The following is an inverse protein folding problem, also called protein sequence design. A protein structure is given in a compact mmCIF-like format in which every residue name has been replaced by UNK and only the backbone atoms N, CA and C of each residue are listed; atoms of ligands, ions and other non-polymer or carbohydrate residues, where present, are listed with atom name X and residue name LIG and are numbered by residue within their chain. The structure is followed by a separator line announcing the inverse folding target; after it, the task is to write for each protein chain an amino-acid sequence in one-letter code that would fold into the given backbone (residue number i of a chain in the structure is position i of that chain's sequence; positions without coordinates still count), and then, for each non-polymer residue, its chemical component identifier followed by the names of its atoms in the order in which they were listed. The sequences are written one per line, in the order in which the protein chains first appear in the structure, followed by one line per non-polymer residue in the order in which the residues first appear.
data_IF_843492024609
#
_entry.id   IF_843492024609
#
_cell.length_a   1.000
_cell.length_b   1.000
_cell.length_c   1.000
_cell.angle_alpha   90.00
_cell.angle_beta   90.00
_cell.angle_gamma   90.00
#
_symmetry.space_group_name_H-M   'P 1'
#
loop_
_entity.id
_entity.type
_entity.pdbx_description
1 polymer ?
#
# COMPACT_ATOMS: atom_id res chain seq x y z
N UNK A 1 23.79 -45.63 23.68
CA UNK A 1 25.10 -44.90 22.79
C UNK A 1 24.27 -44.21 21.65
N UNK A 2 23.07 -43.09 21.90
CA UNK A 2 22.65 -42.57 20.44
C UNK A 2 22.23 -41.51 20.52
N UNK A 3 23.22 -40.22 19.21
CA UNK A 3 22.67 -38.99 19.20
C UNK A 3 22.29 -39.42 17.74
N UNK A 4 20.40 -38.52 17.82
CA UNK A 4 21.11 -37.58 16.66
C UNK A 4 20.32 -36.31 16.81
N UNK A 5 20.42 -34.73 16.36
CA UNK A 5 19.65 -33.76 16.54
C UNK A 5 19.04 -33.78 15.30
N UNK A 6 17.68 -33.10 16.02
CA UNK A 6 16.29 -32.77 14.80
C UNK A 6 15.17 -31.75 16.13
N UNK A 7 15.36 -30.89 16.65
CA UNK A 7 14.22 -30.60 17.47
C UNK A 7 13.71 -29.97 15.72
N UNK A 8 11.89 -29.97 15.25
CA UNK A 8 12.11 -29.27 14.52
C UNK A 8 11.54 -27.87 14.78
N UNK A 9 12.22 -26.81 14.86
CA UNK A 9 12.08 -25.60 15.11
C UNK A 9 10.55 -25.05 13.92
N UNK A 10 9.70 -25.19 14.74
CA UNK A 10 8.45 -24.59 13.18
C UNK A 10 8.60 -23.71 13.05
N UNK A 11 9.18 -23.29 12.07
CA UNK A 11 9.53 -21.90 11.11
C UNK A 11 7.26 -21.93 11.08
N UNK A 12 7.27 -20.98 11.61
CA UNK A 12 5.72 -20.02 11.15
C UNK A 12 6.01 -19.18 9.36
N UNK A 13 6.14 -20.79 8.73
CA UNK A 13 6.25 -20.53 7.32
C UNK A 13 4.12 -20.66 6.71
N UNK A 14 3.95 -19.58 7.61
CA UNK A 14 2.32 -19.25 6.13
C UNK A 14 2.22 -17.84 6.41
N UNK A 15 1.87 -17.15 5.28
CA UNK A 15 1.49 -15.83 5.31
C UNK A 15 1.93 -14.62 5.51
N UNK A 16 3.45 -14.29 5.16
CA UNK A 16 4.03 -13.05 4.79
C UNK A 16 3.58 -12.97 3.34
N UNK A 17 2.40 -12.85 2.96
CA UNK A 17 1.87 -12.33 1.26
C UNK A 17 2.74 -11.09 1.73
N UNK A 18 3.59 -10.81 1.42
CA UNK A 18 5.06 -9.81 0.20
C UNK A 18 3.77 -8.98 -0.07
N UNK A 19 3.00 -7.57 0.60
CA UNK A 19 2.03 -6.94 -0.19
C UNK A 19 2.54 -6.12 -1.31
N UNK A 20 2.99 -6.95 -2.24
CA UNK A 20 3.57 -5.90 -3.43
C UNK A 20 2.32 -5.02 -4.04
N UNK A 21 2.83 -3.58 -3.88
CA UNK A 21 1.86 -2.59 -5.02
C UNK A 21 2.40 -3.51 -6.43
N UNK A 22 0.86 -3.43 -6.68
CA UNK A 22 1.07 -3.67 -8.58
C UNK A 22 1.97 -2.66 -9.45
N UNK A 23 2.41 -2.83 -10.82
CA UNK A 23 3.12 -2.58 -11.52
C UNK A 23 2.21 -1.16 -12.05
N UNK A 24 1.06 -1.31 -12.25
CA UNK A 24 0.13 -0.60 -12.80
C UNK A 24 0.10 0.62 -12.06
N UNK A 25 -0.31 0.31 -10.55
CA UNK A 25 -0.95 1.37 -9.91
C UNK A 25 0.84 2.07 -9.42
N UNK A 26 2.00 1.25 -9.50
CA UNK A 26 2.79 2.09 -9.15
C UNK A 26 3.02 2.90 -10.29
N UNK A 27 3.23 2.76 -11.56
CA UNK A 27 3.48 3.56 -12.74
C UNK A 27 2.57 4.83 -12.77
N UNK A 28 1.26 4.52 -12.12
CA UNK A 28 -0.27 5.52 -12.21
C UNK A 28 0.38 6.79 -11.26
N UNK A 29 1.06 6.02 -10.13
CA UNK A 29 1.53 7.12 -8.76
C UNK A 29 2.52 7.75 -9.17
N UNK A 30 4.05 6.91 -9.66
CA UNK A 30 5.08 7.72 -10.41
C UNK A 30 4.92 8.40 -11.62
N UNK A 31 4.30 7.99 -12.63
CA UNK A 31 3.97 9.32 -13.65
C UNK A 31 3.36 10.43 -13.64
N UNK A 32 2.41 10.61 -12.41
CA UNK A 32 1.81 11.79 -11.94
C UNK A 32 2.78 12.38 -11.23
N UNK A 33 3.65 12.25 -10.10
CA UNK A 33 4.60 12.37 -9.37
C UNK A 33 5.56 13.14 -10.58
N UNK A 34 6.07 12.52 -11.31
CA UNK A 34 6.80 12.95 -11.90
C UNK A 34 6.60 13.94 -12.67
N UNK A 35 5.48 14.33 -13.59
CA UNK A 35 5.08 15.58 -14.45
C UNK A 35 4.43 16.47 -13.40
N UNK A 36 4.38 16.33 -12.37
CA UNK A 36 3.85 17.33 -11.76
C UNK A 36 4.99 18.13 -11.20
N UNK A 37 6.12 17.10 -10.63
CA UNK A 37 7.49 17.42 -9.94
C UNK A 37 8.59 18.30 -11.29
N UNK A 38 8.05 18.06 -12.81
CA UNK A 38 8.66 18.60 -13.61
C UNK A 38 7.83 19.90 -14.83
N UNK A 39 6.87 20.17 -13.66
CA UNK A 39 5.89 21.05 -14.38
C UNK A 39 6.38 22.45 -14.38
N UNK A 40 7.50 22.58 -13.57
CA UNK A 40 7.55 23.89 -13.23
C UNK A 40 9.43 24.45 -14.20
N UNK A 41 9.23 23.59 -14.54
CA UNK A 41 10.94 23.34 -15.15
C UNK A 41 10.83 22.66 -16.69
N UNK A 42 9.32 22.74 -17.19
CA UNK A 42 9.32 22.40 -18.32
C UNK A 42 10.08 23.00 -19.71
N UNK A 43 10.87 24.07 -19.55
CA UNK A 43 11.58 24.42 -20.75
C UNK A 43 12.89 23.70 -21.02
N UNK A 44 13.23 23.03 -19.62
CA UNK A 44 14.76 21.84 -20.13
C UNK A 44 14.10 20.77 -20.63
N UNK A 45 14.48 20.14 -21.31
CA UNK A 45 14.39 18.75 -22.25
C UNK A 45 15.05 17.81 -21.00
N UNK A 46 14.23 17.36 -20.39
CA UNK A 46 15.02 16.38 -19.29
C UNK A 46 14.10 14.51 -19.57
N UNK A 47 14.90 13.58 -19.99
CA UNK A 47 14.66 12.11 -20.34
C UNK A 47 14.30 11.60 -18.86
N UNK A 48 12.74 11.27 -18.60
CA UNK A 48 12.77 10.66 -17.66
C UNK A 48 12.09 9.12 -17.73
N UNK A 49 12.42 7.87 -16.61
CA UNK A 49 12.19 6.78 -16.95
C UNK A 49 11.86 5.92 -15.32
N UNK A 50 11.17 5.79 -14.92
CA UNK A 50 10.92 4.18 -14.04
C UNK A 50 10.92 3.11 -14.39
N UNK A 51 12.15 2.47 -13.91
CA UNK A 51 12.80 1.04 -13.76
C UNK A 51 12.48 -0.09 -12.60
N UNK A 52 12.42 -0.65 -12.74
CA UNK A 52 12.20 -2.73 -11.29
C UNK A 52 13.68 -2.27 -10.86
N UNK A 53 13.87 -2.84 -9.84
CA UNK A 53 15.51 -3.27 -9.11
C UNK A 53 15.85 -3.68 -9.85
N UNK A 54 15.54 -5.01 -10.77
CA UNK A 54 16.45 -5.42 -11.57
C UNK A 54 17.12 -5.07 -12.93
N UNK A 55 16.18 -3.39 -13.30
CA UNK A 55 16.55 -2.90 -14.57
C UNK A 55 15.66 -3.21 -15.63
N UNK A 56 14.58 -3.59 -15.60
CA UNK A 56 13.55 -3.80 -16.57
C UNK A 56 13.01 -2.42 -16.34
N UNK A 57 12.24 -1.38 -17.54
CA UNK A 57 11.80 -0.67 -17.54
C UNK A 57 10.20 -0.58 -17.42
N UNK A 58 9.68 0.33 -16.64
CA UNK A 58 8.50 0.23 -16.22
C UNK A 58 7.69 1.24 -16.83
N UNK A 59 8.77 2.54 -17.23
CA UNK A 59 7.66 3.55 -17.72
C UNK A 59 8.58 5.08 -18.45
N UNK A 60 8.72 5.29 -19.24
CA UNK A 60 9.25 6.53 -19.62
C UNK A 60 8.50 8.05 -20.59
N UNK A 61 8.76 9.24 -20.11
CA UNK A 61 8.26 9.78 -20.81
C UNK A 61 8.59 10.14 -22.40
N UNK A 62 9.90 9.36 -22.81
CA UNK A 62 10.21 9.64 -24.15
C UNK A 62 10.91 8.43 -24.75
N UNK A 63 11.29 8.10 -25.98
CA UNK A 63 11.60 6.50 -26.53
C UNK A 63 13.04 6.70 -26.16
N UNK A 64 13.39 6.12 -24.86
CA UNK A 64 14.95 5.58 -24.82
C UNK A 64 15.59 5.09 -25.33
N UNK A 65 16.32 5.23 -26.14
CA UNK A 65 16.77 4.49 -27.21
C UNK A 65 18.11 3.48 -26.71
N UNK A 66 18.50 3.64 -25.67
CA UNK A 66 19.65 3.18 -25.23
C UNK A 66 18.95 2.14 -23.90
N UNK A 67 18.06 1.31 -24.05
CA UNK A 67 17.72 0.61 -22.95
C UNK A 67 18.46 -0.32 -22.11
N UNK A 68 19.42 -1.15 -22.73
CA UNK A 68 20.45 -1.47 -22.91
C UNK A 68 21.71 -1.13 -21.56
N UNK A 69 21.20 0.13 -21.38
CA UNK A 69 22.16 1.27 -20.64
C UNK A 69 22.26 0.98 -19.12
N UNK A 70 20.97 1.28 -18.75
CA UNK A 70 20.39 1.17 -17.45
C UNK A 70 20.19 -0.61 -16.65
N UNK A 71 20.39 -1.18 -17.49
CA UNK A 71 20.95 -2.78 -17.11
C UNK A 71 22.31 -3.00 -16.82
N UNK A 72 23.23 -2.32 -17.43
CA UNK A 72 24.60 -1.93 -17.39
C UNK A 72 24.84 -1.20 -16.17
N UNK A 73 24.12 -0.12 -16.01
CA UNK A 73 24.30 1.19 -15.28
C UNK A 73 24.54 -0.07 -13.76
N UNK A 74 23.00 -0.65 -13.82
CA UNK A 74 22.33 -1.25 -12.42
C UNK A 74 23.68 -2.74 -12.31
N UNK A 75 23.56 -3.11 -13.08
CA UNK A 75 25.23 -4.70 -13.47
C UNK A 75 26.12 -4.31 -13.04
N UNK A 76 26.86 -3.06 -13.08
CA UNK A 76 27.87 -2.71 -12.63
C UNK A 76 28.02 -1.95 -11.12
N UNK A 77 27.13 -1.82 -10.73
CA UNK A 77 26.82 -1.62 -9.33
C UNK A 77 26.82 -2.83 -7.92
N UNK A 78 27.21 -3.50 -8.01
CA UNK A 78 27.56 -4.74 -6.79
C UNK A 78 26.34 -3.96 -5.73
N UNK A 79 25.35 -4.72 -5.58
CA UNK A 79 24.85 -4.75 -4.47
C UNK A 79 25.31 -4.63 -3.48
N UNK A 80 26.65 -5.34 -3.09
CA UNK A 80 27.56 -5.76 -1.83
C UNK A 80 27.80 -4.55 -1.56
N UNK A 81 27.82 -3.22 -2.03
CA UNK A 81 28.35 -1.88 -1.60
C UNK A 81 26.60 -1.09 -1.06
N UNK A 82 26.80 -0.75 -0.22
CA UNK A 82 25.44 0.22 0.46
C UNK A 82 24.34 0.95 -0.83
N UNK A 83 23.90 0.67 -1.07
CA UNK A 83 22.78 0.53 -2.55
C UNK A 83 22.95 2.36 -2.09
N UNK A 84 22.56 3.09 -0.94
CA UNK A 84 22.69 4.52 -0.81
C UNK A 84 23.78 5.16 -1.97
N UNK A 85 25.13 4.72 -1.85
CA UNK A 85 26.01 5.30 -2.42
C UNK A 85 26.05 5.54 -4.03
N UNK A 86 24.89 5.65 -4.59
CA UNK A 86 24.71 5.32 -6.33
C UNK A 86 23.64 6.49 -6.15
N UNK A 87 22.83 6.69 -5.21
CA UNK A 87 21.88 7.74 -5.72
C UNK A 87 22.36 8.89 -4.84
N UNK A 88 24.03 9.25 -4.51
CA UNK A 88 24.13 10.71 -3.67
C UNK A 88 24.59 11.47 -4.97
N UNK A 89 25.42 11.15 -6.16
CA UNK A 89 25.59 11.55 -7.32
C UNK A 89 25.34 11.22 -8.90
N UNK A 90 25.19 11.98 -9.47
CA UNK A 90 24.75 11.93 -10.82
C UNK A 90 25.65 11.21 -11.77
N UNK A 91 25.60 10.11 -12.29
CA UNK A 91 26.22 9.45 -13.44
C UNK A 91 26.31 9.92 -14.56
N UNK A 92 27.61 10.28 -14.92
CA UNK A 92 27.85 11.23 -16.41
C UNK A 92 28.41 10.13 -17.37
N UNK A 93 27.60 9.48 -18.01
CA UNK A 93 27.52 8.70 -19.70
C UNK A 93 27.28 9.51 -20.95
N UNK A 94 28.53 9.48 -21.82
CA UNK A 94 28.07 9.86 -23.50
C UNK A 94 28.01 10.98 -23.03
N UNK A 95 28.27 11.79 -22.62
CA UNK A 95 28.05 13.60 -22.43
C UNK A 95 26.31 14.09 -21.88
N UNK A 96 25.69 12.68 -21.32
CA UNK A 96 24.40 13.00 -20.62
C UNK A 96 24.85 12.87 -18.90
N UNK A 97 24.14 13.31 -18.35
CA UNK A 97 24.06 13.18 -16.69
C UNK A 97 22.77 12.64 -16.28
N UNK A 98 22.74 11.29 -15.68
CA UNK A 98 22.31 10.92 -15.07
C UNK A 98 21.56 10.64 -13.65
N UNK A 99 20.33 11.40 -13.08
CA UNK A 99 20.20 11.14 -12.01
C UNK A 99 19.45 10.30 -11.35
N UNK A 100 19.62 9.83 -10.56
CA UNK A 100 19.14 8.26 -9.95
C UNK A 100 18.45 8.33 -8.74
N UNK A 101 17.35 8.03 -7.84
CA UNK A 101 16.91 7.90 -6.67
C UNK A 101 15.80 6.87 -6.40
N UNK A 102 16.14 6.24 -5.67
CA UNK A 102 15.32 4.83 -4.95
C UNK A 102 13.72 5.35 -4.39
N UNK A 103 13.01 4.44 -5.09
CA UNK A 103 11.20 4.33 -4.16
C UNK A 103 11.33 3.26 -3.66
N UNK A 104 11.03 3.41 -2.18
CA UNK A 104 11.25 2.46 -0.95
C UNK A 104 9.86 2.58 -0.46
N UNK A 105 9.23 1.04 -0.27
CA UNK A 105 8.44 0.68 0.39
C UNK A 105 8.31 1.16 1.83
N UNK A 106 7.23 0.91 2.52
CA UNK A 106 7.48 1.00 4.21
C UNK A 106 8.35 -0.04 5.18
N UNK A 107 9.05 -0.81 4.17
CA UNK A 107 9.57 -2.02 5.27
C UNK A 107 11.28 -1.54 4.54
N UNK A 108 11.74 -0.26 3.90
CA UNK A 108 12.71 0.23 3.36
C UNK A 108 13.51 -0.62 2.05
N UNK A 109 12.15 -1.27 1.71
CA UNK A 109 12.48 -2.67 0.45
C UNK A 109 12.63 -1.72 -0.92
N UNK A 110 13.50 -1.95 -1.70
CA UNK A 110 13.64 -1.26 -3.04
C UNK A 110 12.18 -1.68 -4.00
N UNK A 111 11.59 -0.72 -4.37
CA UNK A 111 10.78 -1.05 -5.23
C UNK A 111 10.39 -0.71 -6.78
N UNK A 112 11.13 0.18 -6.96
CA UNK A 112 11.76 1.20 -8.36
C UNK A 112 12.54 1.80 -7.97
N UNK A 113 13.04 2.72 -8.86
CA UNK A 113 14.35 3.49 -9.19
C UNK A 113 13.76 4.45 -10.45
N UNK A 114 13.80 5.45 -9.97
CA UNK A 114 13.49 6.95 -11.01
C UNK A 114 14.66 7.40 -11.98
N UNK A 115 15.07 7.67 -12.58
CA UNK A 115 16.32 8.22 -13.44
C UNK A 115 15.60 9.63 -13.99
N UNK A 116 15.80 10.71 -13.79
CA UNK A 116 16.44 11.70 -14.73
C UNK A 116 17.74 11.81 -15.23
N UNK A 117 17.18 12.47 -16.89
CA UNK A 117 18.56 12.15 -17.90
C UNK A 117 18.08 13.76 -18.28
N UNK A 118 19.65 14.38 -18.35
CA UNK A 118 19.62 15.66 -18.81
C UNK A 118 20.94 16.06 -19.32
N UNK A 119 20.95 16.36 -20.89
CA UNK A 119 22.19 16.63 -21.54
C UNK A 119 23.12 17.85 -21.45
N UNK A 120 22.42 19.21 -20.19
CA UNK A 120 22.70 19.96 -19.43
C UNK A 120 24.22 19.79 -18.24
N UNK A 121 24.83 21.01 -17.99
CA UNK A 121 25.58 20.68 -16.98
C UNK A 121 25.38 19.74 -15.70
N UNK A 122 25.98 18.97 -15.15
CA UNK A 122 25.75 18.61 -13.82
C UNK A 122 25.08 19.95 -12.54
N UNK A 123 24.08 19.42 -12.34
CA UNK A 123 22.72 20.82 -11.56
C UNK A 123 22.15 19.75 -10.17
N UNK A 124 22.79 20.35 -9.06
CA UNK A 124 22.76 19.71 -7.79
C UNK A 124 20.57 19.95 -7.31
N UNK A 125 20.32 20.61 -8.31
CA UNK A 125 19.08 21.13 -8.32
C UNK A 125 17.77 20.02 -8.89
N UNK A 126 18.61 19.36 -9.36
CA UNK A 126 18.15 18.06 -10.22
C UNK A 126 18.00 17.18 -9.84
N UNK A 127 19.50 16.69 -9.13
CA UNK A 127 19.22 15.62 -8.36
C UNK A 127 18.30 15.69 -7.37
N UNK A 128 18.35 16.61 -6.25
CA UNK A 128 18.02 17.49 -5.01
C UNK A 128 16.14 17.19 -5.83
N UNK A 129 15.69 17.36 -6.97
CA UNK A 129 14.64 17.43 -7.34
C UNK A 129 14.13 15.64 -7.71
N UNK A 130 15.44 14.53 -8.27
CA UNK A 130 14.63 13.59 -8.16
C UNK A 130 14.74 13.00 -7.05
N UNK A 131 15.78 13.01 -5.84
CA UNK A 131 15.23 12.63 -4.70
C UNK A 131 14.17 12.91 -4.13
N UNK A 132 13.55 14.32 -4.34
CA UNK A 132 12.16 15.18 -3.93
C UNK A 132 10.83 14.19 -4.73
N UNK A 133 11.00 13.57 -5.82
CA UNK A 133 10.05 13.09 -6.18
C UNK A 133 10.03 11.94 -5.75
N UNK A 134 11.16 11.06 -5.94
CA UNK A 134 11.48 9.17 -5.34
C UNK A 134 10.83 9.43 -4.48
N UNK A 135 11.25 10.74 -3.45
CA UNK A 135 10.52 10.63 -1.57
C UNK A 135 9.13 10.71 -1.97
N UNK A 136 8.56 11.52 -2.55
CA UNK A 136 7.10 11.57 -2.74
C UNK A 136 6.31 10.76 -3.66
N UNK A 137 6.44 9.76 -4.19
CA UNK A 137 6.39 8.17 -4.41
C UNK A 137 6.25 7.41 -3.21
N UNK A 138 7.40 7.44 -2.97
CA UNK A 138 7.38 6.51 -1.73
C UNK A 138 6.37 6.48 -1.06
N UNK A 139 6.28 7.77 -0.49
CA UNK A 139 5.04 8.12 1.13
C UNK A 139 3.94 7.83 0.57
N UNK A 140 3.58 7.98 -1.26
CA UNK A 140 2.10 7.82 -1.62
C UNK A 140 2.05 6.55 -1.79
N UNK A 141 2.97 5.66 -2.00
CA UNK A 141 2.72 4.11 -2.32
C UNK A 141 2.47 3.70 -0.28
N UNK A 142 2.91 4.35 0.37
CA UNK A 142 3.23 3.98 1.56
C UNK A 142 1.71 4.27 2.17
N UNK A 143 1.49 6.05 1.70
CA UNK A 143 -0.11 5.85 2.05
C UNK A 143 -1.11 4.79 1.80
N UNK A 144 -0.77 4.75 0.16
CA UNK A 144 -1.92 3.47 -0.95
C UNK A 144 -1.74 2.46 -0.03
N UNK A 145 -1.19 1.74 0.26
CA UNK A 145 -0.58 0.34 1.49
C UNK A 145 -1.44 0.42 2.41
N UNK A 146 -1.05 1.45 3.19
CA UNK A 146 -2.15 1.66 4.20
C UNK A 146 -3.73 1.96 4.36
N UNK A 147 -4.13 2.82 3.54
CA UNK A 147 -5.18 2.80 3.14
C UNK A 147 -6.18 1.36 2.87
N UNK A 148 -4.99 0.76 2.03
CA UNK A 148 -5.53 -0.39 1.73
C UNK A 148 -5.92 -1.42 3.30
N UNK A 149 -4.88 -1.71 4.04
CA UNK A 149 -4.98 -2.10 4.78
C UNK A 149 -5.74 -1.71 5.92
N UNK A 150 -6.30 -0.15 5.98
CA UNK A 150 -7.21 0.35 7.34
C UNK A 150 -8.86 -0.32 6.05
N UNK A 151 -8.87 -0.21 4.71
CA UNK A 151 -10.02 -0.80 4.27
C UNK A 151 -10.43 -2.12 4.49
N UNK A 152 -9.16 -3.13 4.21
CA UNK A 152 -9.31 -4.37 4.80
C UNK A 152 -9.82 -4.85 6.30
N UNK A 153 -9.04 -4.32 7.58
CA UNK A 153 -9.42 -3.99 8.46
C UNK A 153 -10.75 -4.19 8.17
N UNK A 154 -10.60 -2.74 8.23
CA UNK A 154 -12.72 -2.14 7.71
C UNK A 154 -13.84 -3.12 6.97
N UNK A 155 -13.04 -3.95 6.02
CA UNK A 155 -13.65 -5.26 5.34
C UNK A 155 -13.86 -6.17 6.51
N UNK A 156 -12.87 -6.47 7.43
CA UNK A 156 -13.01 -7.75 8.63
C UNK A 156 -13.49 -7.41 9.34
N UNK A 157 -13.67 -5.89 10.00
CA UNK A 157 -14.93 -5.15 10.84
C UNK A 157 -16.30 -5.08 10.32
N UNK A 158 -16.08 -4.70 9.44
CA UNK A 158 -17.04 -4.56 8.25
C UNK A 158 -17.17 -5.05 7.07
N UNK A 159 -17.68 -6.43 7.54
CA UNK A 159 -17.89 -7.23 6.70
C UNK A 159 -19.21 -6.65 6.04
N UNK A 160 -19.23 -6.10 4.50
CA UNK A 160 -20.58 -6.15 4.13
C UNK A 160 -20.96 -7.42 3.88
N UNK A 161 -21.35 -8.03 4.84
CA UNK A 161 -22.57 -9.13 4.98
C UNK A 161 -23.71 -8.37 3.92
N UNK A 162 -23.94 -9.26 3.02
CA UNK A 162 -25.47 -8.93 2.71
C UNK A 162 -26.09 -8.79 3.43
N UNK A 163 -26.28 -7.86 4.55
CA UNK A 163 -26.72 -8.30 6.16
C UNK A 163 -28.17 -8.12 5.51
N UNK A 164 -28.59 -9.47 5.66
CA UNK A 164 -30.12 -9.57 5.34
C UNK A 164 -30.61 -8.55 6.67
N UNK A 165 -32.09 -7.94 5.86
CA UNK A 165 -32.91 -7.22 6.53
C UNK A 165 -32.73 -7.29 8.15
N UNK A 166 -33.40 -8.67 8.35
CA UNK A 166 -33.78 -9.67 9.15
C UNK A 166 -32.82 -10.10 10.20
N UNK A 167 -31.65 -10.20 9.57
CA UNK A 167 -30.36 -10.44 10.77
C UNK A 167 -29.96 -9.28 11.37
N UNK A 168 -29.79 -8.21 10.56
CA UNK A 168 -29.83 -6.91 11.54
C UNK A 168 -30.59 -6.10 12.36
N UNK A 169 -32.25 -6.68 11.99
CA UNK A 169 -33.33 -6.95 13.39
C UNK A 169 -33.24 -7.57 14.28
N UNK A 170 -32.49 -8.88 14.15
CA UNK A 170 -32.42 -10.13 14.98
C UNK A 170 -31.51 -9.17 16.37
N UNK A 171 -29.76 -8.74 15.61
CA UNK A 171 -29.08 -8.13 16.28
C UNK A 171 -29.32 -6.92 17.15
N UNK A 172 -29.45 -6.14 16.64
CA UNK A 172 -30.20 -5.35 16.97
C UNK A 172 -31.30 -5.23 18.51
N UNK A 173 -31.94 -6.41 18.13
CA UNK A 173 -32.75 -6.77 19.41
C UNK A 173 -32.06 -7.37 20.33
N UNK A 174 -31.15 -8.44 19.83
CA UNK A 174 -30.48 -8.95 21.03
C UNK A 174 -29.44 -7.63 21.88
N UNK A 175 -29.32 -7.04 21.32
CA UNK A 175 -28.14 -6.21 21.93
C UNK A 175 -29.10 -5.15 22.34
N UNK A 176 -30.00 -4.93 22.70
CA UNK A 176 -31.17 -4.36 23.41
C UNK A 176 -31.47 -5.11 24.39
N UNK A 177 -31.82 -6.55 24.15
CA UNK A 177 -31.91 -7.43 25.02
C UNK A 177 -30.73 -7.07 26.28
N UNK A 178 -29.19 -7.41 25.88
CA UNK A 178 -28.45 -7.26 26.54
C UNK A 178 -28.12 -5.92 27.32
N UNK A 179 -28.50 -5.12 26.93
CA UNK A 179 -28.22 -3.32 27.12
C UNK A 179 -29.50 -3.32 28.75
N UNK A 180 -30.60 -3.56 28.41
CA UNK A 180 -31.34 -3.58 29.33
C UNK A 180 -31.67 -5.03 29.89
N UNK A 181 -31.04 -6.02 30.34
CA UNK A 181 -31.43 -7.00 30.82
C UNK A 181 -32.73 -7.71 30.99
N UNK A 182 -32.91 -7.48 29.72
CA UNK A 182 -33.90 -8.60 29.44
C UNK A 182 -35.68 -8.05 30.06
N UNK A 183 -35.64 -6.57 29.94
CA UNK A 183 -36.51 -5.82 30.89
C UNK A 183 -37.18 -5.29 29.21
N UNK A 184 -38.08 -5.60 28.62
CA UNK A 184 -38.90 -5.29 27.51
C UNK A 184 -39.53 -4.28 27.50
N UNK A 185 -40.34 -3.31 28.96
CA UNK A 185 -40.15 -2.04 29.11
C UNK A 185 -38.99 -1.18 28.89
N UNK A 186 -37.60 -0.53 28.55
CA UNK A 186 -36.85 -0.18 28.58
C UNK A 186 -36.39 -1.03 27.07
N UNK A 187 -36.12 -2.26 26.42
CA UNK A 187 -36.13 -2.31 25.14
C UNK A 187 -36.90 -1.63 24.09
N UNK A 188 -38.04 -1.34 24.04
CA UNK A 188 -38.78 -0.75 22.82
C UNK A 188 -38.53 0.14 23.20
N UNK A 189 -38.42 1.06 24.00
CA UNK A 189 -37.99 2.63 24.04
C UNK A 189 -37.05 2.32 23.65
N UNK A 190 -35.66 1.81 23.68
CA UNK A 190 -34.15 1.80 23.11
C UNK A 190 -34.20 1.65 21.65
N UNK A 191 -35.18 0.78 21.23
CA UNK A 191 -35.42 0.20 19.88
C UNK A 191 -36.30 1.15 18.82
N UNK A 192 -37.04 1.99 19.43
CA UNK A 192 -37.69 2.85 18.85
C UNK A 192 -38.87 2.37 18.75
N UNK A 193 -39.44 1.12 19.08
CA UNK A 193 -40.87 0.61 18.14
C UNK A 193 -42.09 0.46 19.40
N UNK A 194 -42.73 -0.36 18.87
CA UNK A 194 -43.87 -0.43 19.29
C UNK A 194 -43.90 -1.43 20.19
N UNK A 195 -44.77 -1.90 21.67
CA UNK A 195 -44.38 -3.04 22.23
C UNK A 195 -45.03 -4.25 21.38
N UNK A 196 -45.81 -4.22 20.93
CA UNK A 196 -46.53 -5.44 20.28
C UNK A 196 -45.47 -5.89 19.23
N UNK A 197 -45.00 -4.89 18.19
CA UNK A 197 -44.10 -4.79 16.94
C UNK A 197 -42.91 -6.06 17.87
N UNK A 198 -42.46 -5.78 18.42
CA UNK A 198 -41.28 -5.77 19.39
C UNK A 198 -41.54 -7.40 20.10
N UNK A 199 -43.01 -7.99 20.78
CA UNK A 199 -43.12 -9.24 20.86
C UNK A 199 -43.37 -9.99 19.75
N UNK A 200 -43.74 -9.67 18.50
CA UNK A 200 -44.29 -10.02 17.44
C UNK A 200 -42.22 -10.43 16.70
N UNK A 201 -41.71 -9.94 16.83
CA UNK A 201 -40.26 -9.89 16.32
C UNK A 201 -39.53 -10.83 17.40
N UNK A 202 -39.60 -10.86 18.51
CA UNK A 202 -39.00 -11.79 19.86
C UNK A 202 -39.60 -13.04 18.96
N UNK A 203 -40.58 -13.17 18.97
CA UNK A 203 -41.61 -14.44 18.64
C UNK A 203 -41.19 -15.02 17.25
N UNK A 204 -41.06 -14.25 16.43
CA UNK A 204 -40.43 -14.57 14.76
C UNK A 204 -38.79 -15.18 15.02
N UNK A 205 -37.72 -14.23 15.82
CA UNK A 205 -36.88 -15.05 15.81
C UNK A 205 -36.38 -15.85 16.90
N UNK A 206 -37.12 -16.94 17.63
CA UNK A 206 -37.22 -17.24 19.11
C UNK A 206 -36.31 -17.01 19.79
N UNK A 207 -36.46 -15.62 20.49
CA UNK A 207 -35.01 -15.34 21.36
C UNK A 207 -36.32 -15.14 22.33
N UNK A 208 -35.38 -16.07 23.88
CA UNK A 208 -36.31 -15.77 24.84
C UNK A 208 -35.63 -15.34 26.24
N UNK A 209 -36.21 -14.26 26.57
CA UNK A 209 -35.90 -12.75 27.09
C UNK A 209 -35.39 -13.12 28.55
N UNK A 210 -35.91 -14.40 28.84
CA UNK A 210 -35.33 -15.02 30.54
C UNK A 210 -33.70 -15.42 30.39
N UNK A 211 -33.26 -15.29 29.14
CA UNK A 211 -31.68 -15.66 29.02
C UNK A 211 -31.25 -14.39 29.17
N UNK A 212 -31.52 -13.35 29.37
CA UNK A 212 -30.96 -11.87 29.45
C UNK A 212 -30.89 -11.03 30.93
N UNK A 213 -31.76 -11.87 31.62
CA UNK A 213 -32.42 -11.35 32.89
C UNK A 213 -31.31 -11.19 34.11
#
# INVERSE_FOLDING_TARGET
MSVDFSSPVIFPEQEEIARTISSDVLIDIASLAIEKGLSPINDLVIDTALIEPYGEMLWSNRIWKNSFFIHNILATCDMQETPLSLFKHPIKWQGTFYYLAPILSENETLVAIIILASQTVNNTLLLALTQSIAREISEKIKCHLQMQDMTFDNCAATCVRELNIHEIEKSAIIEAAKVCNGKIQQMYQVLNIGRTTLWRKLKQYDIDIKEYK
#
